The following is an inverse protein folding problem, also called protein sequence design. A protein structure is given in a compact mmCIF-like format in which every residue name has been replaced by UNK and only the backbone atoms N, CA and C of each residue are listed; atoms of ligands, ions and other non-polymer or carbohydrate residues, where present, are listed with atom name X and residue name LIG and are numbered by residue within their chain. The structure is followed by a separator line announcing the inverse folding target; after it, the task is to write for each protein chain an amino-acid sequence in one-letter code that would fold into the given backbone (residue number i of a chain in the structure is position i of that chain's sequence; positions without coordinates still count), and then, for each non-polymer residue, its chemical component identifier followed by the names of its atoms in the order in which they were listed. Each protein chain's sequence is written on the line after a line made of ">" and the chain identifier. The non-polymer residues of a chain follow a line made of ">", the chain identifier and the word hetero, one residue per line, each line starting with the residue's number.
data_IF_207402529446
#
_entry.id   IF_207402529446
#
_cell.length_a   1.000
_cell.length_b   1.000
_cell.length_c   1.000
_cell.angle_alpha   90.00
_cell.angle_beta   90.00
_cell.angle_gamma   90.00
#
_symmetry.space_group_name_H-M   'P 1'
#
loop_
_entity.id
_entity.type
_entity.pdbx_description
1 polymer ?
#
# COMPACT_ATOMS: atom_id res chain seq x y z
N UNK A 1 -37.50 -52.57 -30.14
CA UNK A 1 -38.42 -51.76 -29.92
C UNK A 1 -37.74 -51.39 -28.26
N UNK A 2 -36.99 -50.30 -28.02
CA UNK A 2 -36.25 -50.33 -26.78
C UNK A 2 -37.22 -49.68 -25.60
N UNK A 3 -37.30 -50.33 -24.50
CA UNK A 3 -37.66 -49.57 -23.63
C UNK A 3 -37.16 -48.50 -23.28
N UNK A 4 -37.69 -47.29 -23.78
CA UNK A 4 -36.96 -46.33 -22.98
C UNK A 4 -37.56 -45.72 -21.87
N UNK A 5 -36.38 -45.44 -20.86
CA UNK A 5 -36.57 -45.64 -19.02
C UNK A 5 -36.52 -44.29 -19.18
N UNK A 6 -37.79 -43.42 -19.52
CA UNK A 6 -38.33 -42.26 -19.40
C UNK A 6 -38.11 -41.61 -18.17
N UNK A 7 -38.67 -42.12 -16.71
CA UNK A 7 -38.54 -42.06 -15.87
C UNK A 7 -37.17 -42.10 -15.72
N UNK A 8 -35.84 -42.64 -15.83
CA UNK A 8 -34.90 -42.86 -15.32
C UNK A 8 -33.82 -41.78 -16.01
N UNK A 9 -34.45 -41.05 -16.89
CA UNK A 9 -34.02 -39.61 -17.77
C UNK A 9 -34.33 -38.16 -17.10
N UNK A 10 -35.36 -38.42 -16.56
CA UNK A 10 -35.64 -37.23 -15.74
C UNK A 10 -34.92 -37.34 -14.97
N UNK A 11 -34.27 -38.15 -13.84
CA UNK A 11 -33.98 -37.73 -12.73
C UNK A 11 -32.60 -37.44 -12.92
N UNK A 12 -31.63 -37.91 -13.80
CA UNK A 12 -30.66 -37.34 -14.57
C UNK A 12 -30.32 -36.28 -15.30
N UNK A 13 -31.66 -35.71 -15.90
CA UNK A 13 -31.51 -34.39 -16.65
C UNK A 13 -31.75 -33.59 -15.80
N UNK A 14 -32.88 -33.26 -14.53
CA UNK A 14 -32.73 -32.53 -12.78
C UNK A 14 -31.59 -32.58 -12.19
N UNK A 15 -30.78 -33.77 -12.14
CA UNK A 15 -29.37 -34.04 -11.32
C UNK A 15 -28.53 -32.97 -12.45
N UNK A 16 -28.50 -33.34 -13.62
CA UNK A 16 -27.62 -32.53 -14.69
C UNK A 16 -27.74 -31.10 -14.30
N UNK A 17 -28.92 -30.68 -14.23
CA UNK A 17 -29.29 -28.68 -13.69
C UNK A 17 -29.18 -28.47 -12.90
N UNK A 18 -29.15 -29.07 -11.70
CA UNK A 18 -28.91 -28.73 -10.63
C UNK A 18 -27.50 -28.82 -10.41
N UNK A 19 -26.78 -29.49 -10.79
CA UNK A 19 -25.61 -29.45 -11.35
C UNK A 19 -24.24 -28.51 -11.53
N UNK A 20 -25.25 -28.19 -12.90
CA UNK A 20 -24.44 -27.10 -13.84
C UNK A 20 -25.05 -25.55 -13.31
N UNK A 21 -26.24 -25.43 -12.21
CA UNK A 21 -26.43 -24.30 -11.75
C UNK A 21 -25.66 -24.07 -10.71
N UNK A 22 -25.75 -25.31 -9.84
CA UNK A 22 -24.56 -24.97 -8.48
C UNK A 22 -22.56 -24.90 -8.98
N UNK A 23 -22.62 -25.08 -10.19
CA UNK A 23 -21.61 -24.87 -11.10
C UNK A 23 -20.80 -23.31 -11.32
N UNK A 24 -21.95 -23.12 -11.79
CA UNK A 24 -21.74 -21.48 -12.14
C UNK A 24 -22.43 -20.99 -10.89
N UNK A 25 -22.78 -21.08 -10.15
CA UNK A 25 -23.05 -20.42 -8.60
C UNK A 25 -21.75 -20.31 -7.38
N UNK A 26 -20.67 -21.42 -7.92
CA UNK A 26 -19.28 -21.39 -7.36
C UNK A 26 -18.46 -20.82 -7.98
N UNK A 27 -18.49 -20.38 -9.62
CA UNK A 27 -17.93 -19.31 -10.29
C UNK A 27 -18.28 -18.34 -9.67
N UNK A 28 -19.34 -17.89 -9.34
CA UNK A 28 -19.74 -16.65 -9.51
C UNK A 28 -18.83 -15.87 -7.95
N UNK A 29 -19.06 -17.20 -7.21
CA UNK A 29 -18.41 -16.90 -5.92
C UNK A 29 -17.10 -16.77 -5.66
N UNK A 30 -16.36 -17.55 -6.45
CA UNK A 30 -14.69 -18.16 -6.82
C UNK A 30 -14.28 -16.48 -7.17
N UNK A 31 -14.85 -15.96 -8.56
CA UNK A 31 -14.55 -14.36 -8.55
C UNK A 31 -15.15 -13.23 -8.04
N UNK A 32 -16.09 -13.51 -7.24
CA UNK A 32 -16.61 -12.14 -6.35
C UNK A 32 -15.69 -12.62 -4.86
N UNK A 33 -14.89 -13.46 -4.67
CA UNK A 33 -13.67 -13.62 -3.33
C UNK A 33 -12.70 -12.59 -4.12
N UNK A 34 -12.09 -13.02 -5.19
CA UNK A 34 -10.76 -12.60 -5.82
C UNK A 34 -11.15 -11.17 -6.28
N UNK A 35 -12.55 -10.72 -6.31
CA UNK A 35 -12.43 -9.09 -7.16
C UNK A 35 -12.41 -8.12 -5.78
N UNK A 36 -13.05 -8.49 -4.50
CA UNK A 36 -13.11 -7.93 -3.08
C UNK A 36 -11.57 -8.22 -2.53
N UNK A 37 -11.00 -9.10 -2.60
CA UNK A 37 -9.54 -8.76 -1.82
C UNK A 37 -9.13 -7.75 -2.83
N UNK A 38 -8.81 -7.90 -3.81
CA UNK A 38 -8.05 -6.89 -4.87
C UNK A 38 -7.92 -5.33 -4.20
N UNK A 39 -9.59 -4.70 -4.34
CA UNK A 39 -10.01 -3.66 -3.82
C UNK A 39 -9.60 -3.32 -2.81
N UNK A 40 -9.28 -4.36 -1.44
CA UNK A 40 -8.84 -3.74 -0.46
C UNK A 40 -7.79 -3.66 0.00
N UNK A 41 -6.86 -4.84 -1.18
CA UNK A 41 -5.45 -4.52 -1.08
C UNK A 41 -4.59 -3.05 -1.62
N UNK A 42 -6.08 -2.44 -2.60
CA UNK A 42 -5.56 -1.20 -3.52
C UNK A 42 -6.17 -0.15 -2.26
N UNK A 43 -6.31 -0.06 -1.18
CA UNK A 43 -6.93 1.18 -0.73
C UNK A 43 -6.24 1.00 0.36
N UNK A 44 -5.34 0.60 1.05
CA UNK A 44 -4.90 0.78 2.71
C UNK A 44 -3.30 1.11 3.06
N UNK A 45 -2.07 1.14 1.27
CA UNK A 45 -1.12 0.84 1.73
C UNK A 45 -0.47 1.69 0.84
N UNK A 46 0.38 3.04 1.09
CA UNK A 46 1.45 3.52 0.76
C UNK A 46 2.09 2.58 0.55
N UNK A 47 2.61 2.28 -0.97
CA UNK A 47 3.38 1.13 -1.50
C UNK A 47 4.30 1.07 -0.35
N UNK A 48 4.55 -0.02 -0.06
CA UNK A 48 6.04 0.12 1.31
C UNK A 48 7.25 0.35 0.00
N UNK A 49 7.17 -0.16 -1.08
CA UNK A 49 8.75 1.11 -1.90
C UNK A 49 8.59 2.60 -1.51
N UNK A 50 7.62 3.12 -1.75
CA UNK A 50 7.35 4.34 -1.80
C UNK A 50 8.17 4.74 -0.92
N UNK A 51 7.37 4.42 0.37
CA UNK A 51 7.67 4.67 1.51
C UNK A 51 9.41 5.11 1.53
N UNK A 52 10.17 3.24 1.19
CA UNK A 52 11.33 3.23 1.55
C UNK A 52 12.43 4.16 0.81
N UNK A 53 11.77 4.41 -0.66
CA UNK A 53 12.48 5.67 -1.72
C UNK A 53 12.18 6.94 -1.38
N UNK A 54 11.55 7.37 -0.72
CA UNK A 54 11.29 8.56 -0.13
C UNK A 54 12.31 8.66 1.84
N UNK A 55 11.99 7.75 2.14
CA UNK A 55 13.13 7.51 3.52
C UNK A 55 14.45 7.94 2.79
N UNK A 56 14.60 7.21 2.22
CA UNK A 56 16.22 7.10 1.58
C UNK A 56 16.91 8.66 0.72
N UNK A 57 15.94 9.06 0.45
CA UNK A 57 15.69 10.49 0.40
C UNK A 57 16.03 11.54 1.60
N UNK A 58 15.48 11.63 2.23
CA UNK A 58 15.48 12.25 3.42
C UNK A 58 16.11 11.82 4.18
N UNK A 59 17.12 10.76 4.53
CA UNK A 59 18.56 10.24 4.80
C UNK A 59 19.32 11.15 4.22
N UNK A 60 19.62 10.89 2.77
CA UNK A 60 20.73 11.52 2.18
C UNK A 60 20.40 13.32 2.68
N UNK A 61 19.20 14.11 2.46
CA UNK A 61 19.33 14.86 3.16
C UNK A 61 19.88 15.66 4.65
N UNK A 62 19.34 14.34 5.83
CA UNK A 62 20.18 14.35 6.72
C UNK A 62 21.80 14.10 6.87
N UNK A 63 21.72 13.47 5.94
CA UNK A 63 23.49 13.33 5.62
C UNK A 63 24.31 14.52 5.70
N UNK A 64 23.58 15.74 4.36
CA UNK A 64 24.32 16.31 3.83
C UNK A 64 24.25 17.68 5.10
N UNK A 65 22.79 18.38 5.64
CA UNK A 65 22.35 19.41 6.11
C UNK A 65 22.05 19.33 7.68
N UNK A 66 22.01 17.61 8.01
CA UNK A 66 21.72 17.46 9.64
C UNK A 66 20.40 18.11 9.85
N UNK A 67 20.16 18.73 11.69
CA UNK A 67 19.35 20.06 11.41
C UNK A 67 19.67 21.22 11.14
N UNK A 68 20.70 21.22 10.41
CA UNK A 68 20.78 23.02 10.13
C UNK A 68 20.25 23.36 8.99
N UNK A 69 19.44 24.47 9.21
CA UNK A 69 18.20 25.19 8.45
C UNK A 69 19.45 25.82 7.47
N UNK A 70 19.11 26.05 5.95
CA UNK A 70 19.40 26.83 5.14
C UNK A 70 19.18 26.95 3.97
N UNK A 71 19.59 27.99 2.93
CA UNK A 71 18.34 28.12 1.64
C UNK A 71 18.46 26.92 0.71
N UNK A 72 20.02 26.47 0.87
CA UNK A 72 20.04 24.92 0.02
C UNK A 72 19.36 23.87 0.95
N UNK A 73 18.89 23.57 2.01
CA UNK A 73 17.97 22.79 2.60
C UNK A 73 16.77 22.97 2.53
N UNK A 74 16.43 24.33 2.04
CA UNK A 74 14.75 24.25 1.97
C UNK A 74 14.57 24.09 0.93
N UNK A 75 15.50 24.33 -0.18
CA UNK A 75 15.62 23.71 -1.55
C UNK A 75 15.10 22.94 -2.02
N UNK A 76 15.88 21.97 -1.00
CA UNK A 76 15.86 20.46 -1.67
C UNK A 76 14.82 19.50 -0.52
N UNK A 77 14.26 20.34 0.71
CA UNK A 77 12.89 20.08 1.54
C UNK A 77 11.62 20.35 0.72
N UNK A 78 11.87 21.60 -0.06
CA UNK A 78 10.44 22.10 -1.24
C UNK A 78 10.42 21.20 -2.25
N UNK A 79 11.76 20.70 -3.01
CA UNK A 79 12.26 19.71 -4.28
C UNK A 79 11.11 18.19 -3.83
N UNK A 80 11.45 17.67 -2.66
CA UNK A 80 11.55 16.78 -1.98
C UNK A 80 9.52 16.65 -1.68
N UNK A 81 8.95 17.64 -1.59
CA UNK A 81 7.91 17.46 -1.18
C UNK A 81 7.00 17.54 -2.90
N UNK A 82 8.17 18.57 -3.29
CA UNK A 82 6.89 18.65 -4.46
C UNK A 82 6.77 17.21 -5.63
N UNK A 83 8.13 16.50 -5.54
CA UNK A 83 8.37 15.17 -6.17
C UNK A 83 7.48 14.33 -5.43
N UNK A 84 7.18 14.41 -4.13
CA UNK A 84 6.29 13.77 -3.62
C UNK A 84 4.52 13.32 -3.94
N UNK A 85 4.42 14.88 -4.61
CA UNK A 85 3.19 15.33 -4.72
C UNK A 85 3.03 14.89 -5.86
N UNK A 86 3.87 15.29 -7.17
CA UNK A 86 3.55 14.85 -8.35
C UNK A 86 3.71 13.21 -8.98
N UNK A 87 4.86 12.78 -8.32
CA UNK A 87 5.17 11.38 -8.58
C UNK A 87 4.71 10.48 -8.21
N UNK A 88 3.73 10.60 -6.46
CA UNK A 88 3.41 9.68 -5.52
C UNK A 88 2.36 9.56 -5.08
N UNK A 89 1.57 11.39 -5.22
CA UNK A 89 0.02 12.21 -5.30
C UNK A 89 0.15 11.73 -3.53
N UNK A 90 1.10 12.19 -2.87
CA UNK A 90 1.04 12.03 -1.71
C UNK A 90 1.70 13.10 -0.85
N UNK A 91 1.47 14.10 -0.21
CA UNK A 91 1.53 15.45 1.05
C UNK A 91 2.74 14.39 1.59
N UNK A 92 4.55 14.59 1.59
CA UNK A 92 5.22 14.37 2.64
C UNK A 92 5.60 15.70 3.25
N UNK A 93 5.69 15.45 4.73
CA UNK A 93 6.22 16.54 5.23
C UNK A 93 7.07 15.98 6.29
N UNK A 94 8.58 16.31 6.11
CA UNK A 94 9.68 15.74 7.33
C UNK A 94 9.99 17.03 8.49
N UNK A 95 10.44 16.19 9.83
CA UNK A 95 10.96 17.42 10.86
C UNK A 95 12.29 16.58 11.10
N UNK A 96 13.76 17.29 11.02
CA UNK A 96 14.64 16.23 11.55
C UNK A 96 14.83 17.43 13.23
N UNK A 97 15.09 16.70 14.10
CA UNK A 97 15.30 17.19 15.18
C UNK A 97 16.75 17.06 15.28
N UNK A 98 17.09 18.15 16.88
CA UNK A 98 18.56 18.12 17.32
C UNK A 98 18.85 16.91 17.62
N UNK A 99 20.02 16.72 17.12
CA UNK A 99 20.83 15.29 17.27
C UNK A 99 20.75 14.99 18.73
N UNK A 100 20.37 13.69 19.19
CA UNK A 100 20.66 13.13 20.46
C UNK A 100 21.48 11.92 20.56
N UNK A 101 21.99 12.16 21.61
CA UNK A 101 23.34 10.85 21.89
C UNK A 101 22.44 9.31 22.68
N UNK A 102 22.67 8.69 21.56
CA UNK A 102 22.06 7.24 21.95
C UNK A 102 23.42 6.12 21.83
N UNK A 103 23.55 5.69 22.96
CA UNK A 103 25.05 4.57 23.11
C UNK A 103 26.42 5.03 22.55
N UNK A 104 26.48 6.56 22.49
CA UNK A 104 27.84 7.01 22.51
C UNK A 104 27.76 6.94 20.37
N UNK A 105 26.77 7.19 19.94
CA UNK A 105 26.44 7.44 18.67
C UNK A 105 25.34 8.59 18.50
N UNK A 106 25.78 9.80 17.45
CA UNK A 106 25.24 11.05 17.39
C UNK A 106 23.78 10.49 16.69
N UNK A 107 22.47 10.77 17.00
CA UNK A 107 21.17 10.04 16.19
C UNK A 107 20.74 11.39 15.54
N UNK A 108 20.16 11.31 14.95
CA UNK A 108 19.25 12.59 14.14
C UNK A 108 17.62 12.00 14.21
N UNK A 109 17.05 12.41 15.11
CA UNK A 109 15.28 11.66 15.27
C UNK A 109 14.96 12.68 13.71
N UNK A 110 14.23 11.68 13.31
CA UNK A 110 13.23 12.48 12.06
C UNK A 110 12.09 11.68 11.97
N UNK A 111 10.61 12.50 12.24
CA UNK A 111 9.62 12.87 11.99
C UNK A 111 9.31 13.32 10.70
N UNK A 112 8.09 12.03 10.23
CA UNK A 112 7.65 12.17 8.81
C UNK A 112 5.96 11.49 8.91
N UNK A 113 5.33 12.96 7.84
CA UNK A 113 4.21 12.61 8.21
C UNK A 113 3.72 12.33 6.68
N UNK A 114 2.83 11.52 6.30
CA UNK A 114 2.47 11.23 5.28
C UNK A 114 1.07 11.22 5.17
N UNK A 115 0.53 11.85 4.34
CA UNK A 115 -0.83 12.20 3.34
C UNK A 115 -1.03 11.79 2.17
N UNK A 116 -2.10 11.17 1.92
CA UNK A 116 -2.31 10.79 0.02
C UNK A 116 -3.82 11.32 -0.13
N UNK A 117 -4.33 12.10 0.83
CA UNK A 117 -5.88 12.16 0.64
C UNK A 117 -6.47 11.14 1.19
N UNK A 118 -6.66 10.13 1.48
CA UNK A 118 -7.35 8.64 2.00
C UNK A 118 -6.57 8.52 3.52
N UNK A 119 -5.40 8.06 3.54
CA UNK A 119 -4.75 7.87 4.82
C UNK A 119 -3.58 8.31 5.03
N UNK A 120 -3.83 8.56 6.76
CA UNK A 120 -2.38 9.43 7.19
C UNK A 120 -1.73 8.33 8.19
N UNK A 121 -0.38 8.98 7.66
CA UNK A 121 0.71 7.65 8.65
C UNK A 121 1.85 8.67 8.58
N UNK A 122 2.22 8.59 9.83
CA UNK A 122 3.12 9.30 11.03
C UNK A 122 4.61 8.35 11.20
N UNK A 123 5.96 8.72 11.15
CA UNK A 123 6.49 7.37 11.53
C UNK A 123 7.58 8.45 12.57
N UNK A 124 8.40 8.08 13.27
CA UNK A 124 9.95 8.64 14.09
C UNK A 124 10.99 7.56 13.84
N UNK A 125 11.83 8.18 13.21
CA UNK A 125 12.97 7.22 12.72
C UNK A 125 14.20 7.99 13.42
N UNK A 126 14.88 7.23 14.00
CA UNK A 126 16.42 7.48 14.53
C UNK A 126 17.78 7.18 13.44
N UNK A 127 18.14 8.06 12.51
CA UNK A 127 19.07 8.02 11.70
C UNK A 127 20.62 8.25 12.67
N UNK A 128 21.72 7.62 11.99
CA UNK A 128 23.07 7.86 13.07
C UNK A 128 24.41 7.76 11.90
#
# INVERSE_FOLDING_TARGET
>A
MACMNEDGQWIVLMGLLVAVGLFFLALIINQSALVGQTTAEGVLEFPKNDIRDLREAIFDYVDKFGNTGGSAANNVRDDIIAISLDRKNAVVDFTVKEPVDISGQRAYPVEIHYNNGVTVYDETIYHY
#
